data_IF_203893372222
#
_entry.id   IF_203893372222
#
_cell.length_a   1.000
_cell.length_b   1.000
_cell.length_c   1.000
_cell.angle_alpha   90.00
_cell.angle_beta   90.00
_cell.angle_gamma   90.00
#
_symmetry.space_group_name_H-M   'P 1'
#
loop_
_entity.id
_entity.type
_entity.pdbx_description
1 polymer ?
#
# COMPACT_ATOMS: atom_id res chain seq x y z
N UNK A 1 -13.14 33.00 -3.81
CA UNK A 1 -14.11 33.39 -4.04
C UNK A 1 -15.39 33.28 -2.29
N UNK A 2 -16.13 34.09 -2.44
CA UNK A 2 -17.07 33.87 -1.16
C UNK A 2 -17.63 32.79 -1.66
N UNK A 3 -18.70 32.11 -1.98
CA UNK A 3 -19.01 31.16 -2.61
C UNK A 3 -17.76 29.23 -1.99
N UNK A 4 -16.86 29.40 -2.46
CA UNK A 4 -16.43 28.37 -1.82
C UNK A 4 -15.60 28.44 -0.92
N UNK A 5 -15.40 29.86 -0.21
CA UNK A 5 -15.36 30.00 1.32
C UNK A 5 -16.59 29.50 2.17
N UNK A 6 -17.71 29.72 1.93
CA UNK A 6 -19.03 28.98 2.63
C UNK A 6 -18.87 27.66 2.24
N UNK A 7 -18.75 26.85 0.98
CA UNK A 7 -18.91 25.57 1.32
C UNK A 7 -17.67 24.99 2.18
N UNK A 8 -16.08 25.45 2.28
CA UNK A 8 -15.34 25.30 3.06
C UNK A 8 -15.64 25.09 4.86
N UNK A 9 -16.17 25.92 5.11
CA UNK A 9 -17.04 26.44 6.22
C UNK A 9 -18.04 25.13 6.26
N UNK A 10 -18.77 24.90 5.57
CA UNK A 10 -19.90 23.68 5.87
C UNK A 10 -19.13 22.42 6.07
N UNK A 11 -18.21 22.12 5.19
CA UNK A 11 -16.97 20.90 4.98
C UNK A 11 -16.26 20.98 6.49
N UNK A 12 -15.55 21.51 6.82
CA UNK A 12 -14.66 22.14 8.09
C UNK A 12 -15.78 21.79 9.56
N UNK A 13 -16.98 22.26 9.58
CA UNK A 13 -18.20 22.20 10.64
C UNK A 13 -18.58 20.75 10.78
N UNK A 14 -18.88 20.10 9.08
CA UNK A 14 -19.16 18.71 9.23
C UNK A 14 -17.96 17.65 9.44
N UNK A 15 -16.77 18.16 9.64
CA UNK A 15 -15.55 16.92 9.68
C UNK A 15 -15.26 16.92 11.00
N UNK A 16 -15.02 18.50 11.73
CA UNK A 16 -14.78 18.72 12.74
C UNK A 16 -15.76 18.85 14.41
N UNK A 17 -17.11 18.81 13.38
CA UNK A 17 -18.12 19.02 14.53
C UNK A 17 -18.49 20.63 15.16
N UNK A 18 -17.40 20.97 16.09
CA UNK A 18 -17.47 21.97 16.36
C UNK A 18 -16.33 22.49 16.35
N UNK A 19 -16.32 24.22 15.62
CA UNK A 19 -15.38 25.12 15.66
C UNK A 19 -15.60 26.62 16.15
N UNK A 20 -14.67 27.11 16.87
CA UNK A 20 -14.45 28.44 17.14
C UNK A 20 -14.16 29.65 16.03
N UNK A 21 -14.85 30.97 16.05
CA UNK A 21 -15.17 31.62 15.05
C UNK A 21 -13.52 31.94 14.60
N UNK A 22 -12.62 32.07 15.32
CA UNK A 22 -10.91 31.98 15.89
C UNK A 22 -10.25 30.95 14.82
N UNK A 23 -10.72 30.01 15.07
CA UNK A 23 -10.41 28.84 14.00
C UNK A 23 -10.85 28.80 12.98
N UNK A 24 -11.87 29.25 12.35
CA UNK A 24 -12.11 29.42 11.18
C UNK A 24 -11.95 30.18 11.05
N UNK A 25 -11.48 31.68 11.12
CA UNK A 25 -10.89 32.57 10.41
C UNK A 25 -9.38 32.17 10.12
N UNK A 26 -8.74 31.57 11.19
CA UNK A 26 -7.58 31.08 10.86
C UNK A 26 -7.37 30.08 9.40
N UNK A 27 -7.89 29.24 9.06
CA UNK A 27 -8.29 27.92 8.64
C UNK A 27 -8.28 28.12 7.60
N UNK A 28 -9.47 29.32 6.61
CA UNK A 28 -9.18 29.57 5.93
C UNK A 28 -8.63 31.68 5.52
N UNK A 29 -8.10 31.34 6.14
CA UNK A 29 -6.99 32.74 6.01
C UNK A 29 -7.65 34.00 5.90
N UNK A 30 -9.12 34.25 7.08
CA UNK A 30 -9.84 35.40 6.55
C UNK A 30 -9.80 36.02 7.94
N UNK A 31 -10.61 37.63 8.59
CA UNK A 31 -10.93 38.15 9.45
C UNK A 31 -12.07 37.48 10.41
N UNK A 32 -11.87 37.43 11.00
CA UNK A 32 -12.99 36.70 12.29
C UNK A 32 -14.59 37.15 12.12
N UNK A 33 -14.35 38.96 11.58
CA UNK A 33 -15.36 39.23 11.01
C UNK A 33 -16.05 39.18 9.67
N UNK A 34 -15.08 38.20 8.86
CA UNK A 34 -15.71 37.92 7.71
C UNK A 34 -16.14 36.15 7.99
N UNK A 35 -16.12 35.64 9.19
CA UNK A 35 -16.40 34.50 9.11
C UNK A 35 -17.74 34.58 9.97
N UNK A 36 -18.25 35.43 10.71
CA UNK A 36 -19.57 35.84 11.52
C UNK A 36 -20.25 36.28 9.98
N UNK A 37 -20.09 37.10 9.52
CA UNK A 37 -20.96 37.95 8.13
C UNK A 37 -21.20 36.58 7.03
N UNK A 38 -20.05 35.67 7.06
CA UNK A 38 -20.34 33.90 6.04
C UNK A 38 -21.39 33.27 7.05
N UNK A 39 -21.42 32.69 8.37
CA UNK A 39 -22.22 32.58 9.22
C UNK A 39 -23.93 32.98 8.72
N UNK A 40 -23.94 34.40 9.13
CA UNK A 40 -25.01 34.58 8.87
C UNK A 40 -25.78 34.65 7.51
N UNK A 41 -24.72 34.43 6.27
CA UNK A 41 -25.09 34.18 4.94
C UNK A 41 -25.83 32.52 4.82
N UNK A 42 -25.24 31.55 5.66
CA UNK A 42 -25.52 30.12 5.66
C UNK A 42 -26.09 29.96 6.20
N UNK A 43 -26.61 30.82 7.50
CA UNK A 43 -27.87 30.53 8.17
C UNK A 43 -28.86 31.34 7.51
N UNK A 44 -29.08 32.80 6.85
CA UNK A 44 -29.60 32.96 5.98
C UNK A 44 -30.49 31.94 4.28
N UNK A 45 -29.74 31.00 4.20
CA UNK A 45 -29.85 30.64 3.07
C UNK A 45 -30.78 28.93 3.65
N UNK A 46 -30.36 29.17 4.89
CA UNK A 46 -31.60 27.66 5.45
C UNK A 46 -30.47 26.47 6.48
N UNK A 47 -29.37 26.84 5.86
CA UNK A 47 -28.72 25.80 7.01
C UNK A 47 -28.50 26.06 8.11
N UNK A 48 -28.90 24.89 9.13
CA UNK A 48 -29.16 25.09 10.41
C UNK A 48 -27.79 24.97 11.17
N UNK A 49 -27.06 26.31 11.07
CA UNK A 49 -26.10 26.69 11.78
C UNK A 49 -26.29 27.23 13.55
N UNK A 50 -25.77 26.38 14.45
CA UNK A 50 -26.01 26.74 15.96
C UNK A 50 -24.74 27.53 16.58
N UNK A 51 -25.06 28.58 16.53
CA UNK A 51 -23.77 29.47 18.13
C UNK A 51 -23.70 29.11 19.32
N UNK A 52 -22.86 28.08 19.81
CA UNK A 52 -22.75 28.12 21.05
C UNK A 52 -21.85 29.06 21.83
N UNK A 53 -22.76 29.87 22.83
CA UNK A 53 -21.80 30.75 23.76
C UNK A 53 -21.10 29.98 25.22
N UNK A 54 -19.73 30.84 25.56
CA UNK A 54 -19.62 30.58 26.79
C UNK A 54 -17.89 30.23 26.05
N UNK A 55 -17.04 29.82 27.42
CA UNK A 55 -15.13 29.15 27.18
C UNK A 55 -15.08 28.33 26.31
N UNK A 56 -15.64 27.09 26.28
CA UNK A 56 -16.03 25.98 24.99
C UNK A 56 -16.78 26.93 23.67
N UNK A 57 -17.38 28.06 23.61
CA UNK A 57 -18.50 28.41 22.72
C UNK A 57 -17.67 28.03 21.07
N UNK A 58 -18.60 28.35 20.03
CA UNK A 58 -18.02 27.97 19.04
C UNK A 58 -19.52 27.45 17.91
N UNK A 59 -19.57 27.68 16.45
CA UNK A 59 -20.27 27.14 15.30
C UNK A 59 -19.99 25.43 15.15
N UNK A 60 -21.67 25.70 15.86
CA UNK A 60 -21.73 23.86 14.31
C UNK A 60 -22.85 23.70 13.93
N UNK A 61 -23.35 22.50 13.11
CA UNK A 61 -24.69 21.93 12.44
C UNK A 61 -25.21 21.41 13.49
N UNK A 62 -26.42 21.57 13.40
CA UNK A 62 -27.53 20.52 13.90
C UNK A 62 -27.07 19.52 13.65
N UNK A 63 -27.36 18.69 14.54
CA UNK A 63 -26.92 17.03 14.66
C UNK A 63 -28.01 16.35 13.29
N UNK A 64 -27.81 16.03 12.61
CA UNK A 64 -27.59 15.04 11.66
C UNK A 64 -27.77 15.56 9.95
N UNK A 65 -27.40 17.28 10.47
CA UNK A 65 -27.67 17.90 9.01
C UNK A 65 -26.08 17.56 8.27
N UNK A 66 -26.55 16.52 7.00
CA UNK A 66 -25.59 16.07 6.27
C UNK A 66 -26.07 17.36 4.80
N UNK A 67 -24.58 17.78 4.18
CA UNK A 67 -25.22 18.20 3.03
C UNK A 67 -25.01 16.89 1.89
N UNK A 68 -25.60 16.66 1.04
CA UNK A 68 -25.64 16.07 -0.05
C UNK A 68 -24.17 15.79 -0.50
N UNK A 69 -23.41 14.86 -1.36
CA UNK A 69 -22.14 15.32 -2.15
C UNK A 69 -21.88 16.69 -2.73
N UNK A 70 -22.82 17.11 -3.17
CA UNK A 70 -22.98 18.44 -3.99
C UNK A 70 -21.88 19.71 -3.98
N UNK A 71 -20.96 19.05 -2.65
CA UNK A 71 -19.38 20.17 -3.44
C UNK A 71 -17.89 19.57 -3.64
N UNK A 72 -18.20 18.39 -4.25
CA UNK A 72 -17.26 17.74 -4.62
C UNK A 72 -17.16 18.07 -5.98
N UNK A 73 -15.90 18.44 -6.32
CA UNK A 73 -15.54 18.69 -7.97
C UNK A 73 -15.39 17.18 -8.56
N UNK A 74 -15.62 17.21 -9.77
CA UNK A 74 -15.35 16.33 -10.83
C UNK A 74 -14.35 15.47 -10.58
N UNK A 75 -13.04 15.74 -10.74
CA UNK A 75 -11.94 14.71 -10.51
C UNK A 75 -12.00 14.13 -8.86
N UNK A 76 -12.29 15.07 -7.81
CA UNK A 76 -12.64 14.29 -6.42
C UNK A 76 -13.39 13.34 -6.56
N UNK A 77 -14.41 13.17 -7.06
CA UNK A 77 -15.53 12.19 -7.26
C UNK A 77 -15.17 11.24 -8.07
N UNK A 78 -14.55 11.17 -9.54
CA UNK A 78 -13.86 10.28 -10.20
C UNK A 78 -12.61 9.63 -8.92
N UNK A 79 -11.70 10.42 -8.41
CA UNK A 79 -10.82 9.39 -7.49
C UNK A 79 -11.54 8.85 -6.23
N UNK A 80 -12.75 9.39 -5.70
CA UNK A 80 -13.60 8.72 -4.45
C UNK A 80 -14.10 6.76 -5.48
N UNK A 81 -14.27 6.90 -7.26
CA UNK A 81 -15.14 6.08 -7.64
C UNK A 81 -14.06 4.82 -8.06
N UNK A 82 -12.82 5.18 -8.41
CA UNK A 82 -11.57 4.11 -8.28
C UNK A 82 -11.68 3.15 -7.42
N UNK A 83 -12.21 1.79 -7.77
CA UNK A 83 -12.35 0.74 -6.92
C UNK A 83 -10.85 0.24 -6.70
N UNK A 84 -10.70 0.20 -5.23
CA UNK A 84 -9.83 -0.81 -4.71
C UNK A 84 -9.98 -2.21 -5.23
N UNK A 85 -8.95 -3.13 -5.60
CA UNK A 85 -8.85 -4.24 -5.53
C UNK A 85 -9.98 -5.27 -5.03
N UNK A 86 -10.66 -5.83 -6.16
CA UNK A 86 -11.69 -6.70 -5.78
C UNK A 86 -11.41 -7.68 -4.48
N UNK A 87 -10.24 -8.17 -4.64
CA UNK A 87 -9.21 -9.32 -3.37
C UNK A 87 -8.98 -8.77 -2.24
N UNK A 88 -8.80 -7.07 -1.94
CA UNK A 88 -8.24 -6.58 -0.92
C UNK A 88 -9.92 -6.40 -0.09
N UNK A 89 -10.66 -6.09 -0.71
CA UNK A 89 -12.17 -5.88 -0.33
C UNK A 89 -12.48 -7.30 0.47
N UNK A 90 -12.32 -8.11 -1.01
CA UNK A 90 -12.95 -9.31 -0.08
C UNK A 90 -11.99 -10.23 1.31
N UNK A 91 -10.68 -9.70 0.99
CA UNK A 91 -9.95 -10.05 2.29
C UNK A 91 -10.34 -9.32 3.52
N UNK A 92 -10.87 -8.30 3.43
CA UNK A 92 -11.66 -7.66 4.46
C UNK A 92 -12.74 -7.42 4.91
N UNK A 93 -13.44 -8.02 4.26
CA UNK A 93 -14.95 -8.85 4.46
C UNK A 93 -15.83 -7.51 4.05
N UNK A 94 -15.36 -6.40 3.53
CA UNK A 94 -16.32 -5.29 2.59
C UNK A 94 -16.51 -5.17 1.31
N UNK A 95 -16.64 -6.44 0.96
CA UNK A 95 -16.82 -6.37 -0.83
C UNK A 95 -18.46 -5.81 -0.75
N UNK A 96 -19.34 -6.09 -0.30
CA UNK A 96 -20.48 -5.41 -0.23
C UNK A 96 -21.03 -4.47 0.09
N UNK A 97 -20.44 -4.12 1.40
CA UNK A 97 -20.46 -2.50 1.89
C UNK A 97 -20.31 -1.99 1.10
N UNK A 98 -18.91 -1.69 0.16
CA UNK A 98 -18.31 -1.03 -0.84
C UNK A 98 -19.16 -0.84 -2.09
N UNK A 99 -20.00 -1.71 -2.38
CA UNK A 99 -20.88 -1.97 -3.72
C UNK A 99 -21.75 -1.11 -3.44
N UNK A 100 -22.75 -1.41 -2.12
CA UNK A 100 -23.75 -0.59 -1.69
C UNK A 100 -23.34 0.69 -1.38
N UNK A 101 -22.05 1.14 -0.97
CA UNK A 101 -21.74 2.97 -0.69
C UNK A 101 -21.73 2.99 -2.23
N UNK A 102 -20.58 2.42 -3.06
CA UNK A 102 -20.90 2.92 -4.35
C UNK A 102 -22.13 3.38 -5.04
N UNK A 103 -22.71 2.42 -5.13
CA UNK A 103 -24.26 2.97 -5.77
C UNK A 103 -24.85 3.64 -5.34
N UNK A 104 -25.09 4.45 -3.73
CA UNK A 104 -25.56 5.26 -3.31
C UNK A 104 -24.79 6.38 -3.20
N UNK A 105 -23.30 6.47 -3.62
CA UNK A 105 -22.59 7.31 -4.16
C UNK A 105 -23.05 8.11 -5.33
N UNK A 106 -23.39 7.11 -6.35
CA UNK A 106 -24.18 7.35 -8.07
C UNK A 106 -25.39 7.88 -8.06
N UNK A 107 -25.85 7.33 -6.80
CA UNK A 107 -27.51 7.71 -6.95
C UNK A 107 -27.50 9.12 -6.70
N UNK A 108 -26.36 9.84 -5.22
CA UNK A 108 -26.69 11.34 -5.02
C UNK A 108 -25.62 11.99 -5.74
N UNK A 109 -25.28 11.87 -6.97
CA UNK A 109 -24.77 12.27 -7.76
C UNK A 109 -25.41 13.35 -8.90
N UNK A 110 -25.53 14.50 -8.93
CA UNK A 110 -25.80 15.25 -10.23
C UNK A 110 -26.26 14.46 -11.78
N UNK A 111 -26.93 14.63 -12.31
CA UNK A 111 -27.25 13.89 -13.70
C UNK A 111 -26.09 13.86 -14.89
N UNK A 112 -25.78 14.74 -14.34
CA UNK A 112 -24.60 15.68 -15.54
C UNK A 112 -23.53 14.87 -15.31
N UNK A 113 -22.80 14.33 -14.55
CA UNK A 113 -21.57 13.25 -13.46
C UNK A 113 -22.26 11.94 -13.65
N UNK A 114 -23.74 11.77 -13.17
CA UNK A 114 -23.97 9.88 -13.53
C UNK A 114 -23.61 8.91 -14.69
N UNK A 115 -23.70 9.23 -15.62
CA UNK A 115 -23.23 8.95 -16.86
C UNK A 115 -21.65 8.76 -16.80
N UNK A 116 -20.69 9.85 -17.13
CA UNK A 116 -19.13 10.13 -17.15
C UNK A 116 -18.60 9.49 -15.79
N UNK A 117 -19.22 9.03 -14.37
CA UNK A 117 -18.76 8.12 -13.22
C UNK A 117 -19.34 6.96 -13.73
N UNK A 118 -20.28 6.61 -14.28
CA UNK A 118 -20.50 4.96 -15.08
C UNK A 118 -19.33 4.16 -15.82
N UNK A 119 -18.94 5.37 -16.96
CA UNK A 119 -17.88 5.07 -17.63
C UNK A 119 -16.60 4.99 -17.33
N UNK A 120 -16.06 5.82 -16.07
CA UNK A 120 -14.67 5.29 -15.42
C UNK A 120 -14.83 4.11 -14.83
N UNK A 121 -15.54 3.29 -14.42
CA UNK A 121 -15.88 2.21 -14.12
C UNK A 121 -15.45 0.99 -15.13
N UNK A 122 -15.89 1.40 -16.11
CA UNK A 122 -16.12 0.34 -16.98
C UNK A 122 -14.30 0.73 -18.00
N UNK A 123 -13.91 1.50 -17.49
CA UNK A 123 -12.83 1.95 -18.17
C UNK A 123 -11.22 1.66 -17.06
N UNK A 124 -11.66 1.73 -16.30
CA UNK A 124 -10.28 1.25 -15.37
C UNK A 124 -10.87 -0.21 -13.88
N UNK A 125 -9.89 -0.61 -14.47
CA UNK A 125 -9.52 -1.80 -13.28
C UNK A 125 -8.55 -1.85 -12.69
N UNK A 126 -8.25 -1.89 -11.48
CA UNK A 126 -7.60 -2.13 -10.70
C UNK A 126 -7.10 -3.67 -9.91
N UNK A 127 -6.04 -4.35 -10.55
CA UNK A 127 -5.82 -5.69 -10.11
C UNK A 127 -4.30 -6.08 -9.80
N UNK A 128 -4.53 -6.22 -8.54
CA UNK A 128 -3.13 -6.33 -7.72
C UNK A 128 -3.11 -7.79 -7.57
N UNK A 129 -3.52 -8.38 -7.72
CA UNK A 129 -3.59 -10.12 -8.23
C UNK A 129 -2.10 -10.41 -8.89
N UNK A 130 -1.07 -11.43 -8.02
CA UNK A 130 -0.26 -11.90 -9.66
C UNK A 130 -0.48 -13.06 -10.28
N UNK A 131 -0.25 -12.56 -11.62
CA UNK A 131 -0.76 -13.89 -12.70
C UNK A 131 -1.02 -15.13 -12.45
N UNK A 132 -0.03 -15.98 -11.50
CA UNK A 132 0.29 -17.32 -11.08
C UNK A 132 0.14 -17.53 -10.01
N UNK A 133 0.54 -16.47 -9.03
CA UNK A 133 0.31 -17.10 -7.70
C UNK A 133 -1.33 -16.75 -6.88
N UNK A 134 -1.84 -18.31 -5.94
CA UNK A 134 -3.40 -18.09 -5.54
C UNK A 134 -3.50 -17.34 -4.31
N UNK A 135 -3.97 -16.60 -4.28
CA UNK A 135 -4.72 -16.05 -2.91
C UNK A 135 -3.99 -16.19 -2.37
N UNK A 136 -3.28 -16.25 -1.03
CA UNK A 136 -2.35 -16.63 0.20
C UNK A 136 -4.38 -16.62 1.02
N UNK A 137 -4.97 -17.74 1.76
CA UNK A 137 -5.78 -17.54 2.93
C UNK A 137 -5.29 -17.03 3.68
N UNK A 138 -5.74 -16.48 4.84
CA UNK A 138 -5.02 -16.28 5.75
C UNK A 138 -5.98 -16.53 6.55
N UNK A 139 -6.43 -17.80 7.46
CA UNK A 139 -7.07 -17.93 8.16
C UNK A 139 -7.79 -17.28 9.42
N UNK A 140 -6.55 -16.27 9.91
CA UNK A 140 -6.74 -15.80 11.27
C UNK A 140 -7.13 -14.10 10.74
N UNK A 141 -7.29 -13.92 9.47
CA UNK A 141 -7.56 -11.83 9.22
C UNK A 141 -8.25 -11.39 10.10
N UNK A 142 -9.61 -12.12 10.20
CA UNK A 142 -10.28 -11.34 11.12
C UNK A 142 -9.97 -11.78 12.67
N UNK A 143 -9.25 -12.60 13.20
CA UNK A 143 -8.70 -12.17 14.19
C UNK A 143 -7.43 -10.95 14.27
N UNK A 144 -6.82 -10.78 13.51
CA UNK A 144 -5.94 -9.79 13.27
C UNK A 144 -6.97 -8.43 13.02
N UNK A 145 -7.86 -8.17 12.41
CA UNK A 145 -8.40 -7.28 12.71
C UNK A 145 -9.02 -6.66 13.79
N UNK A 146 -9.62 -8.01 14.35
CA UNK A 146 -10.35 -7.60 15.68
C UNK A 146 -9.53 -7.02 16.86
N UNK A 147 -8.05 -7.63 16.88
CA UNK A 147 -7.22 -7.49 17.51
C UNK A 147 -6.56 -6.17 17.38
N UNK A 148 -6.63 -5.78 16.34
CA UNK A 148 -5.81 -4.22 16.02
C UNK A 148 -6.78 -3.29 16.19
N UNK A 149 -8.27 -3.39 16.41
CA UNK A 149 -9.62 -2.30 16.28
C UNK A 149 -9.84 -2.50 17.87
N UNK A 150 -9.30 -3.53 18.81
CA UNK A 150 -9.42 -3.32 20.19
C UNK A 150 -8.20 -3.59 21.20
N UNK A 151 -7.18 -3.30 20.61
CA UNK A 151 -5.64 -3.54 20.80
C UNK A 151 -5.30 -3.98 21.48
N UNK A 152 -5.91 -5.36 21.51
CA UNK A 152 -5.14 -6.85 22.10
C UNK A 152 -4.44 -7.40 21.65
N UNK A 153 -3.76 -7.44 22.56
CA UNK A 153 -2.34 -8.71 22.53
C UNK A 153 -2.27 -9.64 21.85
N UNK A 154 -1.55 -10.23 20.75
CA UNK A 154 -1.56 -11.45 20.17
C UNK A 154 -0.52 -12.38 20.60
N UNK A 155 -1.14 -13.39 20.77
CA UNK A 155 -0.05 -14.52 20.80
C UNK A 155 -0.08 -14.99 19.25
N UNK A 156 1.38 -15.09 18.45
CA UNK A 156 1.59 -15.80 17.09
C UNK A 156 2.45 -17.07 17.18
N UNK A 157 2.81 -17.73 16.29
CA UNK A 157 3.34 -18.96 15.82
C UNK A 157 3.99 -18.45 14.74
N UNK A 158 4.69 -17.85 13.83
CA UNK A 158 5.66 -17.25 13.03
C UNK A 158 6.30 -18.79 12.19
N UNK A 159 6.39 -18.61 11.45
CA UNK A 159 7.37 -19.35 10.74
C UNK A 159 8.46 -18.44 9.16
N UNK A 160 9.81 -18.50 9.72
CA UNK A 160 10.38 -17.18 9.36
C UNK A 160 10.85 -17.56 7.91
N UNK A 161 11.56 -17.07 7.03
CA UNK A 161 12.07 -16.87 6.04
C UNK A 161 12.91 -18.37 5.90
N UNK A 162 14.17 -18.93 7.16
CA UNK A 162 14.66 -19.95 6.87
C UNK A 162 14.60 -21.02 7.40
N UNK A 163 12.79 -21.00 7.37
CA UNK A 163 11.80 -22.59 7.72
C UNK A 163 12.03 -22.35 9.36
N UNK A 164 12.10 -21.73 10.47
CA UNK A 164 12.56 -21.87 11.92
C UNK A 164 11.12 -21.36 12.14
N UNK A 165 10.33 -22.35 12.74
CA UNK A 165 8.82 -21.39 14.13
C UNK A 165 9.36 -20.80 14.96
N UNK A 166 8.53 -19.41 15.42
CA UNK A 166 9.17 -19.20 16.67
C UNK A 166 7.70 -18.76 16.97
N UNK A 167 7.66 -18.38 18.22
CA UNK A 167 6.82 -17.65 19.53
C UNK A 167 6.65 -16.52 19.69
N UNK A 168 6.07 -15.93 19.31
CA UNK A 168 5.92 -14.67 19.94
C UNK A 168 4.36 -14.27 20.41
N UNK A 169 4.94 -13.00 21.48
CA UNK A 169 3.75 -11.92 21.82
C UNK A 169 3.86 -10.87 21.16
N UNK A 170 2.89 -10.02 21.02
CA UNK A 170 2.55 -9.08 19.85
C UNK A 170 1.80 -7.81 20.00
N UNK A 171 2.18 -6.72 19.80
CA UNK A 171 0.92 -5.79 19.85
C UNK A 171 0.96 -5.25 18.54
N UNK A 172 -0.31 -5.41 17.99
CA UNK A 172 -0.54 -5.55 16.57
C UNK A 172 -0.82 -3.92 16.44
N UNK A 173 0.15 -3.43 15.36
CA UNK A 173 -0.22 -1.85 15.33
C UNK A 173 -1.25 -1.43 13.87
N UNK A 174 -1.22 -2.70 13.00
CA UNK A 174 -1.48 -2.32 11.60
C UNK A 174 -1.33 -3.50 10.66
N UNK A 175 -2.44 -3.69 9.56
CA UNK A 175 -1.93 -3.95 8.20
C UNK A 175 -2.21 -3.69 6.96
N UNK A 176 -0.84 -3.93 6.45
CA UNK A 176 -0.70 -3.38 5.27
C UNK A 176 -0.98 -4.53 3.83
N UNK A 177 -1.42 -4.19 2.78
CA UNK A 177 -1.36 -4.91 1.53
C UNK A 177 -0.45 -4.22 0.58
N UNK A 178 0.61 -5.41 0.33
CA UNK A 178 1.72 -4.70 -0.73
C UNK A 178 1.45 -5.91 -2.01
N UNK A 179 0.82 -5.67 -3.07
CA UNK A 179 0.05 -6.50 -4.22
C UNK A 179 -0.91 -6.97 -3.34
N UNK A 180 -0.49 -8.82 -3.52
CA UNK A 180 -1.88 -9.50 -3.21
C UNK A 180 -1.33 -10.00 -1.63
N UNK A 181 -0.05 -9.00 -1.36
CA UNK A 181 0.51 -10.00 0.23
C UNK A 181 -0.17 -9.20 1.55
N UNK A 182 -0.51 -9.27 2.36
CA UNK A 182 -0.78 -9.37 3.65
C UNK A 182 0.84 -8.97 4.82
N UNK A 183 0.79 -7.96 5.64
CA UNK A 183 1.66 -7.87 6.54
C UNK A 183 0.92 -7.43 7.57
N UNK A 184 1.36 -8.28 8.72
CA UNK A 184 0.86 -7.49 9.88
C UNK A 184 2.12 -6.89 10.60
N UNK A 185 1.85 -5.63 11.02
CA UNK A 185 3.10 -4.56 11.70
C UNK A 185 2.44 -4.46 13.56
N UNK A 186 3.27 -5.23 13.65
CA UNK A 186 3.48 -5.46 14.84
C UNK A 186 4.70 -4.99 16.42
N UNK A 187 4.81 -4.55 17.46
CA UNK A 187 5.30 -4.20 18.37
C UNK A 187 5.89 -6.26 18.58
N UNK A 188 7.22 -5.67 19.42
CA UNK A 188 7.52 -7.23 20.06
C UNK A 188 9.08 -6.35 20.77
N UNK A 189 8.88 -6.91 21.76
CA UNK A 189 9.98 -6.63 22.53
C UNK A 189 11.13 -5.26 22.11
N UNK A 190 9.60 -3.78 22.35
CA UNK A 190 9.94 -2.69 22.07
C UNK A 190 10.68 -2.60 20.67
N UNK A 191 10.75 -3.41 19.42
CA UNK A 191 10.74 -3.31 18.60
C UNK A 191 9.52 -3.47 17.25
N UNK A 192 9.55 -2.90 16.16
CA UNK A 192 8.30 -3.01 15.28
C UNK A 192 8.70 -4.14 14.51
N UNK A 193 7.87 -4.86 13.54
CA UNK A 193 8.67 -5.73 12.88
C UNK A 193 7.61 -6.01 12.16
N UNK A 194 7.66 -6.54 10.68
CA UNK A 194 6.75 -7.33 9.55
C UNK A 194 6.22 -8.06 9.79
N UNK A 195 5.28 -8.86 9.98
CA UNK A 195 5.26 -10.29 9.73
C UNK A 195 4.11 -10.79 8.30
N UNK A 196 4.57 -11.42 7.71
CA UNK A 196 4.18 -12.15 6.36
C UNK A 196 2.49 -12.64 6.74
N UNK A 197 1.45 -11.94 6.84
CA UNK A 197 0.37 -13.03 7.12
C UNK A 197 0.11 -14.28 7.22
N UNK A 198 0.48 -14.57 5.86
CA UNK A 198 0.10 -16.27 5.21
C UNK A 198 1.67 -17.36 6.02
N UNK A 199 2.68 -16.49 6.72
CA UNK A 199 3.06 -17.29 7.50
C UNK A 199 2.79 -17.12 9.16
N UNK A 200 1.81 -16.69 9.28
CA UNK A 200 1.28 -16.78 10.76
C UNK A 200 0.54 -18.38 10.84
N UNK A 201 1.40 -19.61 11.54
CA UNK A 201 1.17 -20.97 11.50
C UNK A 201 -0.15 -20.82 12.58
N UNK A 202 -0.31 -19.90 13.87
CA UNK A 202 -1.46 -19.36 14.67
C UNK A 202 -1.55 -18.44 14.94
N UNK A 203 -2.85 -17.90 15.54
CA UNK A 203 -3.33 -16.43 15.92
C UNK A 203 -3.95 -16.56 17.15
N UNK A 204 -3.94 -16.37 18.01
CA UNK A 204 -4.59 -16.17 19.37
C UNK A 204 -4.89 -14.76 19.95
N UNK A 205 -6.06 -14.38 19.63
CA UNK A 205 -6.05 -13.05 20.65
C UNK A 205 -5.94 -13.60 22.43
N UNK A 206 -5.50 -12.64 23.21
CA UNK A 206 -4.86 -12.56 24.66
C UNK A 206 -6.37 -11.53 25.21
N UNK A 207 -6.59 -11.95 26.80
CA UNK A 207 -7.49 -10.78 27.10
C UNK A 207 -6.33 -9.27 27.64
N UNK A 208 -5.35 -9.13 27.39
CA UNK A 208 -4.33 -8.21 27.97
C UNK A 208 -4.77 -7.30 26.47
N UNK A 209 -4.98 -6.04 27.23
CA UNK A 209 -4.35 -4.58 26.11
C UNK A 209 -3.43 -3.88 26.35
N UNK A 210 -2.89 -3.50 25.36
CA UNK A 210 -2.01 -2.68 24.74
C UNK A 210 -2.50 -0.80 24.52
N UNK A 211 -1.57 -0.12 24.57
CA UNK A 211 -1.43 1.24 24.20
C UNK A 211 -0.99 1.65 23.28
N UNK A 212 -1.81 1.72 21.68
CA UNK A 212 -1.10 2.10 20.39
C UNK A 212 -0.58 3.46 21.03
N UNK A 213 0.66 3.58 19.97
CA UNK A 213 1.58 5.25 20.14
C UNK A 213 0.67 6.03 19.34
N UNK A 214 0.64 6.92 20.15
CA UNK A 214 -0.33 8.27 19.58
C UNK A 214 0.31 8.53 18.34
N UNK A 215 1.92 8.84 18.34
CA UNK A 215 2.80 8.99 17.36
C UNK A 215 3.25 8.32 16.08
N UNK A 216 2.64 6.95 16.20
CA UNK A 216 2.54 5.56 15.29
C UNK A 216 1.71 6.24 13.96
N UNK A 217 2.47 6.04 13.09
CA UNK A 217 2.22 6.48 11.69
C UNK A 217 2.19 4.88 11.05
N UNK A 218 1.29 4.46 10.55
CA UNK A 218 1.40 3.13 9.88
C UNK A 218 2.17 3.63 8.33
N UNK A 219 1.71 4.17 7.77
CA UNK A 219 2.27 5.04 6.65
C UNK A 219 3.62 5.12 6.21
N UNK A 220 4.04 5.75 6.95
CA UNK A 220 5.25 6.66 7.18
C UNK A 220 6.31 5.55 7.89
N UNK A 221 6.21 4.77 8.53
CA UNK A 221 6.80 3.45 9.24
C UNK A 221 7.00 2.36 8.07
N UNK A 222 5.89 1.88 7.09
CA UNK A 222 5.95 0.84 6.39
C UNK A 222 6.97 1.78 5.58
N UNK A 223 6.90 2.90 4.81
CA UNK A 223 7.94 3.27 3.58
C UNK A 223 9.02 3.03 3.93
N UNK A 224 9.44 4.06 5.11
CA UNK A 224 10.94 3.92 6.13
C UNK A 224 11.09 2.07 6.18
N UNK A 225 10.39 0.87 6.75
CA UNK A 225 10.54 0.12 6.74
C UNK A 225 11.09 -0.94 5.53
N UNK A 226 10.06 -0.50 4.33
CA UNK A 226 10.67 -1.13 3.53
C UNK A 226 11.88 -0.75 2.61
N UNK A 227 12.43 0.56 2.70
CA UNK A 227 13.12 1.08 2.62
C UNK A 227 14.53 0.62 2.86
N UNK A 228 14.40 0.68 4.06
CA UNK A 228 15.58 0.10 5.24
C UNK A 228 16.02 -1.32 4.54
N UNK A 229 14.61 -2.10 4.55
CA UNK A 229 14.86 -3.64 3.47
C UNK A 229 15.37 -3.81 2.75
N UNK A 230 15.07 -2.80 1.38
CA UNK A 230 15.99 -2.40 0.23
C UNK A 230 17.14 -2.91 0.41
N UNK A 231 17.20 -1.32 1.71
CA UNK A 231 19.07 -0.75 1.26
C UNK A 231 19.82 -1.95 2.16
N UNK A 232 19.10 -3.10 2.63
CA UNK A 232 19.79 -4.25 3.39
C UNK A 232 19.82 -5.74 2.85
N UNK A 233 19.23 -5.40 1.64
CA UNK A 233 19.33 -6.92 1.13
C UNK A 233 20.59 -6.66 -0.05
N UNK A 234 21.35 -7.91 0.48
CA UNK A 234 22.75 -8.23 -0.27
C UNK A 234 22.64 -7.72 -1.72
N UNK A 235 24.03 -7.13 -2.35
CA UNK A 235 24.06 -6.77 -3.75
C UNK A 235 25.00 -7.62 -3.82
N UNK A 236 24.72 -8.28 -4.82
CA UNK A 236 25.70 -8.99 -5.76
C UNK A 236 26.26 -8.68 -7.36
N UNK A 237 26.77 -7.93 -7.64
CA UNK A 237 27.03 -7.36 -8.79
C UNK A 237 27.62 -8.07 -9.68
N UNK A 238 27.31 -8.36 -10.91
CA UNK A 238 27.35 -9.55 -11.99
C UNK A 238 27.46 -9.13 -13.10
N UNK A 239 28.85 -9.08 -13.94
CA UNK A 239 29.50 -8.58 -15.20
C UNK A 239 29.16 -9.65 -16.34
N UNK A 240 28.33 -9.51 -17.05
CA UNK A 240 28.03 -10.45 -18.14
C UNK A 240 28.10 -10.09 -19.63
N UNK A 241 28.30 -10.74 -20.42
CA UNK A 241 27.85 -10.84 -21.65
C UNK A 241 26.62 -11.78 -22.50
N UNK A 242 26.18 -11.27 -22.80
CA UNK A 242 24.67 -11.76 -23.53
C UNK A 242 24.68 -11.68 -24.95
N UNK A 243 24.20 -12.98 -25.76
CA UNK A 243 23.85 -12.80 -26.67
C UNK A 243 22.49 -12.34 -27.77
N UNK A 244 22.67 -10.84 -28.41
CA UNK A 244 21.44 -10.28 -29.19
C UNK A 244 19.76 -10.86 -28.92
N UNK A 245 20.04 -12.49 -28.63
CA UNK A 245 18.78 -13.31 -29.19
C UNK A 245 18.29 -13.24 -28.07
N UNK A 246 18.85 -13.09 -26.69
CA UNK A 246 18.09 -12.91 -25.38
C UNK A 246 17.97 -11.82 -24.91
N UNK A 247 18.40 -10.95 -25.68
CA UNK A 247 18.19 -9.46 -25.14
C UNK A 247 16.53 -9.01 -24.64
N UNK A 248 15.84 -9.81 -25.08
CA UNK A 248 13.87 -9.56 -25.08
C UNK A 248 14.15 -10.48 -23.57
N UNK A 249 14.53 -11.37 -23.51
CA UNK A 249 14.17 -12.31 -22.41
C UNK A 249 14.82 -11.49 -20.72
N UNK A 250 16.09 -11.55 -20.98
CA UNK A 250 17.11 -10.83 -19.83
C UNK A 250 16.30 -9.63 -19.67
N UNK A 251 15.33 -8.66 -20.27
CA UNK A 251 14.88 -7.42 -19.86
C UNK A 251 13.43 -7.82 -19.20
N UNK A 252 13.10 -9.18 -19.50
CA UNK A 252 11.30 -9.84 -18.42
C UNK A 252 11.75 -10.04 -17.49
N UNK A 253 13.00 -10.71 -16.84
CA UNK A 253 12.97 -11.30 -16.46
C UNK A 253 13.75 -10.93 -15.20
N UNK A 254 13.64 -11.39 -13.59
CA UNK A 254 13.81 -10.57 -12.63
C UNK A 254 12.90 -10.06 -11.53
N UNK A 255 12.45 -10.76 -10.70
CA UNK A 255 12.22 -10.20 -9.41
C UNK A 255 13.28 -10.40 -8.82
N UNK A 256 14.57 -10.60 -9.06
CA UNK A 256 15.74 -10.73 -7.82
C UNK A 256 17.35 -10.73 -9.00
N UNK A 257 16.47 -10.04 -10.30
CA UNK A 257 17.82 -9.65 -11.01
C UNK A 257 17.51 -8.47 -11.40
N UNK A 258 18.90 -6.95 -11.33
CA UNK A 258 18.28 -6.12 -11.77
C UNK A 258 19.43 -5.79 -12.96
N UNK A 259 19.03 -5.34 -14.01
CA UNK A 259 20.11 -4.86 -14.69
C UNK A 259 20.20 -3.53 -15.17
N UNK A 260 21.04 -3.00 -14.41
CA UNK A 260 22.10 -1.92 -13.94
C UNK A 260 22.27 -0.74 -15.34
N UNK A 261 22.85 -1.49 -16.12
CA UNK A 261 23.67 -1.13 -17.46
C UNK A 261 23.45 -2.17 -18.31
N UNK A 262 23.41 -1.66 -19.50
CA UNK A 262 23.52 -2.40 -20.85
C UNK A 262 24.13 -2.03 -21.74
N UNK A 263 25.34 -2.65 -22.36
CA UNK A 263 26.40 -1.36 -23.16
C UNK A 263 25.53 -1.61 -24.74
N UNK A 264 26.32 -1.17 -25.99
CA UNK A 264 26.72 -1.44 -27.59
C UNK A 264 27.50 -2.65 -27.36
N UNK A 265 26.96 -3.24 -28.23
CA UNK A 265 27.67 -4.87 -28.69
C UNK A 265 28.69 -4.42 -29.41
N UNK A 266 29.43 -5.56 -28.71
CA UNK A 266 31.12 -5.35 -28.91
C UNK A 266 31.47 -5.73 -30.19
N UNK A 267 32.31 -6.39 -30.93
CA UNK A 267 32.70 -6.62 -31.93
C UNK A 267 32.83 -7.80 -32.61
N UNK A 268 32.48 -8.81 -31.33
CA UNK A 268 32.24 -10.42 -31.46
C UNK A 268 30.41 -10.39 -31.42
N UNK A 269 30.16 -9.44 -31.49
CA UNK A 269 28.23 -9.04 -31.50
C UNK A 269 28.01 -9.47 -30.26
N UNK A 270 28.63 -9.27 -28.81
CA UNK A 270 27.93 -9.71 -27.50
C UNK A 270 27.60 -8.31 -26.98
N UNK A 271 26.50 -8.53 -26.12
CA UNK A 271 25.97 -7.53 -25.36
C UNK A 271 26.62 -7.29 -23.69
N UNK A 272 27.50 -6.24 -23.72
CA UNK A 272 27.86 -6.42 -22.21
C UNK A 272 26.83 -5.68 -21.15
N UNK A 273 26.51 -6.22 -19.83
CA UNK A 273 25.69 -6.05 -19.35
C UNK A 273 26.11 -6.08 -17.95
N UNK A 274 25.73 -5.20 -17.13
CA UNK A 274 25.62 -5.30 -15.24
C UNK A 274 24.43 -5.56 -14.97
N UNK A 275 24.70 -6.57 -14.46
CA UNK A 275 23.68 -7.72 -13.33
C UNK A 275 24.01 -6.88 -11.79
N UNK A 276 22.69 -6.42 -11.06
CA UNK A 276 22.58 -6.81 -9.83
C UNK A 276 21.56 -7.81 -9.13
N UNK A 277 22.21 -8.64 -8.50
CA UNK A 277 21.54 -9.77 -8.15
C UNK A 277 21.58 -9.14 -6.37
N UNK A 278 20.05 -10.03 -5.55
CA UNK A 278 20.45 -10.38 -4.24
C UNK A 278 21.17 -11.50 -3.73
N UNK A 279 21.31 -12.38 -4.33
CA UNK A 279 22.80 -13.37 -3.82
C UNK A 279 23.36 -13.93 -5.08
N UNK A 280 24.53 -14.61 -4.75
CA UNK A 280 25.54 -14.97 -5.59
C UNK A 280 24.57 -16.40 -6.28
N UNK A 281 23.85 -17.36 -5.18
CA UNK A 281 22.74 -18.30 -5.59
C UNK A 281 21.92 -18.17 -7.07
N UNK A 282 20.90 -16.74 -6.63
CA UNK A 282 20.49 -16.18 -7.83
C UNK A 282 20.92 -15.60 -8.87
N UNK A 283 21.78 -15.42 -8.51
CA UNK A 283 22.99 -15.10 -9.88
C UNK A 283 23.08 -16.29 -10.73
N UNK A 284 23.88 -17.58 -9.99
CA UNK A 284 24.11 -18.93 -10.81
C UNK A 284 22.56 -19.10 -10.96
N UNK A 285 21.47 -19.42 -10.77
CA UNK A 285 20.29 -19.88 -11.10
C UNK A 285 19.52 -18.52 -12.13
N UNK A 286 20.32 -17.89 -12.14
CA UNK A 286 19.74 -16.73 -13.67
C UNK A 286 20.45 -17.45 -14.43
N UNK A 287 21.55 -17.10 -14.23
CA UNK A 287 22.83 -17.63 -15.86
C UNK A 287 22.11 -19.11 -16.43
N UNK A 288 22.23 -19.47 -15.44
CA UNK A 288 22.14 -21.15 -16.41
C UNK A 288 20.83 -21.21 -16.82
N UNK A 289 19.86 -20.50 -16.58
CA UNK A 289 18.55 -20.39 -17.16
C UNK A 289 18.85 -20.06 -18.46
N UNK A 290 19.62 -19.09 -18.97
CA UNK A 290 19.80 -18.85 -20.21
C UNK A 290 20.65 -19.89 -21.03
N UNK A 291 21.46 -21.07 -20.60
CA UNK A 291 22.52 -21.61 -21.39
C UNK A 291 23.93 -20.97 -21.92
N UNK A 292 24.29 -21.21 -22.99
CA UNK A 292 25.57 -20.75 -23.41
C UNK A 292 25.03 -19.41 -24.04
N UNK A 293 24.37 -18.75 -23.74
CA UNK A 293 23.61 -17.39 -24.74
C UNK A 293 24.22 -16.32 -23.71
N UNK A 294 24.43 -16.82 -22.26
CA UNK A 294 25.32 -15.22 -21.56
C UNK A 294 26.90 -16.11 -21.16
N UNK A 295 27.12 -15.24 -20.74
CA UNK A 295 28.41 -15.49 -20.16
C UNK A 295 28.90 -14.50 -18.92
N UNK A 296 29.63 -14.99 -17.82
CA UNK A 296 29.90 -14.32 -16.75
C UNK A 296 31.35 -14.12 -16.94
N UNK A 297 31.66 -12.33 -17.24
CA UNK A 297 32.85 -11.40 -17.16
C UNK A 297 33.75 -11.42 -15.96
N UNK A 298 32.73 -11.01 -15.10
CA UNK A 298 33.14 -10.58 -13.26
C UNK A 298 32.21 -10.83 -12.40
N UNK A 299 32.00 -11.61 -11.55
CA UNK A 299 33.36 -12.09 -10.62
C UNK A 299 34.21 -13.57 -11.05
N UNK A 300 35.44 -13.26 -11.40
CA UNK A 300 35.92 -15.12 -11.92
C UNK A 300 35.24 -16.11 -10.82
N UNK A 301 35.34 -15.68 -9.55
CA UNK A 301 34.65 -16.69 -8.74
C UNK A 301 33.28 -17.59 -9.31
N UNK A 302 31.78 -16.90 -10.28
CA UNK A 302 31.16 -17.33 -9.95
C UNK A 302 31.10 -17.49 -11.48
N UNK A 303 32.10 -17.53 -12.19
CA UNK A 303 32.23 -18.10 -13.55
C UNK A 303 32.94 -19.98 -13.33
N UNK A 304 33.49 -19.94 -12.31
CA UNK A 304 34.12 -21.19 -11.78
C UNK A 304 32.61 -22.08 -11.54
N UNK A 305 32.24 -21.41 -10.04
CA UNK A 305 30.90 -22.15 -9.88
C UNK A 305 30.11 -22.31 -10.71
N UNK A 306 29.44 -21.79 -11.70
CA UNK A 306 28.73 -22.34 -12.99
C UNK A 306 29.01 -22.98 -14.00
N UNK A 307 31.03 -23.24 -14.33
CA UNK A 307 31.12 -24.43 -14.41
C UNK A 307 30.95 -25.32 -14.00
N UNK A 308 30.74 -25.54 -13.01
CA UNK A 308 31.07 -26.53 -12.07
C UNK A 308 29.90 -27.05 -11.98
N UNK A 309 28.93 -26.22 -11.72
CA UNK A 309 27.76 -26.96 -11.76
C UNK A 309 27.23 -27.65 -13.20
N UNK A 310 27.48 -26.78 -14.17
CA UNK A 310 26.99 -26.97 -15.76
C UNK A 310 27.74 -28.72 -15.88
N UNK A 311 29.23 -28.76 -15.49
CA UNK A 311 29.66 -30.36 -15.17
C UNK A 311 28.66 -31.21 -14.85
N UNK A 312 28.31 -30.98 -13.29
CA UNK A 312 27.41 -31.82 -12.31
C UNK A 312 26.19 -32.45 -13.19
N UNK A 313 25.60 -31.18 -13.67
CA UNK A 313 24.16 -31.50 -14.77
C UNK A 313 24.37 -32.30 -16.05
N UNK A 314 25.63 -32.40 -17.11
CA UNK A 314 25.99 -32.88 -17.62
C UNK A 314 26.40 -34.23 -16.92
N UNK A 315 26.95 -34.70 -15.93
CA UNK A 315 27.20 -35.77 -15.94
C UNK A 315 26.27 -36.34 -14.66
N UNK A 316 25.21 -36.19 -14.72
CA UNK A 316 23.61 -36.04 -13.98
C UNK A 316 22.66 -37.21 -15.23
N UNK A 317 22.90 -36.11 -16.22
CA UNK A 317 22.00 -36.40 -17.63
C UNK A 317 22.63 -37.36 -18.10
N UNK A 318 24.15 -37.62 -18.22
CA UNK A 318 24.52 -39.00 -18.85
C UNK A 318 24.73 -40.22 -17.81
N UNK A 319 24.10 -40.55 -16.55
CA UNK A 319 24.15 -41.70 -15.78
C UNK A 319 22.73 -42.21 -16.19
#
# INVERSE_FOLDING_TARGET
MRADRLLSILLLLQNRGKMTTKELAKELEVTERTIHRDMEALSATGIPIIAERGKSGGWKLLDQYRTNLTGLKYDEIISLLISPSIQLLSDLDLSKEWYDARQKMVAALPNSFRKESLDVWNRIHIDTSAWKQPSEKIDSFKILQEAIWQEKVLQIKYERADGKEIFRTVDPLGLVAKGSTWYLIASSDEKIRNYRASRLLSVEMTDKSFTRPDDFQLEKYWVESTQNFINTLPEYKVEVEVSPSIVHRIKFTGRFVQIENMEPPTADGWIPVSLRCDTEQEAIAYILGFGDQIRVIFPASLQQEIYQMARKIVAFYKS
#
